data_IF_327599355675
#
_entry.id   IF_327599355675
#
_cell.length_a   1.000
_cell.length_b   1.000
_cell.length_c   1.000
_cell.angle_alpha   90.00
_cell.angle_beta   90.00
_cell.angle_gamma   90.00
#
_symmetry.space_group_name_H-M   'P 1'
#
loop_
_entity.id
_entity.type
_entity.pdbx_description
1 polymer ?
#
# COMPACT_ATOMS: atom_id res chain seq x y z
N UNK A 1 28.26 -1.49 -165.58
CA UNK A 1 26.98 -1.92 -165.07
C UNK A 1 26.98 -2.13 -163.68
N UNK A 2 26.71 -1.01 -163.05
CA UNK A 2 27.05 -0.93 -161.60
C UNK A 2 25.71 -1.98 -160.82
N UNK A 3 26.08 -3.14 -159.74
CA UNK A 3 25.40 -4.35 -159.54
C UNK A 3 25.51 -3.48 -157.90
N UNK A 4 24.35 -2.60 -157.96
CA UNK A 4 23.72 -1.70 -156.67
C UNK A 4 22.73 -3.14 -155.77
N UNK A 5 22.55 -4.08 -156.17
CA UNK A 5 21.77 -5.25 -155.81
C UNK A 5 22.30 -5.68 -154.59
N UNK A 6 23.49 -6.18 -154.43
CA UNK A 6 24.41 -6.51 -153.22
C UNK A 6 24.51 -5.58 -151.80
N UNK A 7 24.51 -4.34 -152.52
CA UNK A 7 24.83 -2.97 -151.34
C UNK A 7 23.23 -2.99 -150.76
N UNK A 8 22.36 -2.91 -151.34
CA UNK A 8 21.02 -3.09 -151.04
C UNK A 8 20.46 -3.66 -150.03
N UNK A 9 20.80 -5.10 -150.17
CA UNK A 9 20.87 -6.39 -149.18
C UNK A 9 22.00 -6.13 -147.96
N UNK A 10 23.16 -6.02 -147.40
CA UNK A 10 23.62 -4.97 -146.72
C UNK A 10 23.26 -4.48 -145.81
N UNK A 11 22.92 -3.38 -146.78
CA UNK A 11 21.60 -2.17 -145.90
C UNK A 11 20.59 -2.65 -145.27
N UNK A 12 19.69 -3.67 -145.82
CA UNK A 12 19.12 -4.27 -145.16
C UNK A 12 19.35 -5.38 -144.05
N UNK A 13 20.29 -5.86 -144.25
CA UNK A 13 20.71 -6.83 -142.93
C UNK A 13 21.55 -5.98 -141.92
N UNK A 14 22.36 -5.27 -142.38
CA UNK A 14 22.40 -3.87 -140.96
C UNK A 14 21.82 -3.35 -140.53
N UNK A 15 20.36 -3.24 -141.35
CA UNK A 15 18.70 -2.83 -140.55
C UNK A 15 18.25 -3.64 -139.26
N UNK A 16 17.77 -4.46 -140.19
CA UNK A 16 17.38 -5.79 -139.00
C UNK A 16 18.50 -6.13 -138.16
N UNK A 17 19.91 -6.20 -138.00
CA UNK A 17 20.85 -6.32 -137.24
C UNK A 17 20.77 -5.23 -135.96
N UNK A 18 20.71 -4.07 -136.41
CA UNK A 18 20.82 -3.06 -135.80
C UNK A 18 19.20 -2.85 -135.30
N UNK A 19 18.28 -3.47 -135.68
CA UNK A 19 17.15 -3.47 -134.92
C UNK A 19 16.66 -4.46 -133.60
N UNK A 20 17.38 -5.71 -133.88
CA UNK A 20 17.39 -6.63 -133.05
C UNK A 20 18.62 -6.24 -131.90
N UNK A 21 19.28 -5.86 -131.76
CA UNK A 21 20.69 -5.60 -131.07
C UNK A 21 19.60 -4.51 -129.88
N UNK A 22 19.16 -3.64 -130.82
CA UNK A 22 18.27 -2.55 -130.36
C UNK A 22 17.33 -3.00 -129.08
N UNK A 23 16.99 -4.17 -129.69
CA UNK A 23 15.40 -4.77 -128.79
C UNK A 23 16.04 -5.61 -127.82
N UNK A 24 17.35 -6.33 -127.81
CA UNK A 24 17.54 -6.76 -127.09
C UNK A 24 18.28 -6.19 -126.26
N UNK A 25 18.56 -5.14 -126.35
CA UNK A 25 19.33 -4.04 -125.00
C UNK A 25 18.34 -3.75 -124.54
N UNK A 26 17.19 -3.55 -125.30
CA UNK A 26 16.07 -2.70 -124.58
C UNK A 26 15.06 -3.92 -123.53
N UNK A 27 15.13 -4.72 -123.58
CA UNK A 27 14.53 -6.05 -123.04
C UNK A 27 15.56 -6.62 -121.99
N UNK A 28 17.07 -6.07 -122.25
CA UNK A 28 18.17 -6.86 -121.36
C UNK A 28 17.85 -5.35 -120.26
N UNK A 29 17.81 -4.12 -120.63
CA UNK A 29 17.89 -2.93 -119.51
C UNK A 29 16.70 -3.32 -119.24
N UNK A 30 15.12 -3.35 -119.29
CA UNK A 30 13.98 -3.73 -118.37
C UNK A 30 14.08 -5.07 -117.66
N UNK A 31 14.57 -6.11 -118.11
CA UNK A 31 15.18 -6.71 -116.94
C UNK A 31 16.04 -6.54 -116.04
N UNK A 32 17.31 -6.17 -116.23
CA UNK A 32 17.94 -5.08 -115.49
C UNK A 32 17.33 -4.28 -114.28
N UNK A 33 16.58 -3.45 -115.19
CA UNK A 33 15.63 -2.18 -114.08
C UNK A 33 14.58 -3.15 -112.93
N UNK A 34 14.19 -4.40 -113.61
CA UNK A 34 13.14 -5.37 -112.27
C UNK A 34 13.97 -6.13 -111.61
N UNK A 35 15.14 -6.44 -111.77
CA UNK A 35 16.11 -7.19 -110.73
C UNK A 35 16.61 -6.16 -109.85
N UNK A 36 16.63 -4.76 -110.41
CA UNK A 36 17.04 -3.18 -109.30
C UNK A 36 16.27 -3.23 -108.67
N UNK A 37 14.90 -3.16 -108.78
CA UNK A 37 13.48 -3.22 -108.21
C UNK A 37 13.55 -4.44 -107.26
N UNK A 38 13.89 -5.48 -107.41
CA UNK A 38 13.72 -6.46 -106.88
C UNK A 38 14.48 -6.15 -105.31
N UNK A 39 15.54 -5.67 -105.93
CA UNK A 39 16.86 -5.76 -105.00
C UNK A 39 16.48 -4.45 -103.89
N UNK A 40 16.02 -3.63 -104.35
CA UNK A 40 15.72 -2.58 -103.51
C UNK A 40 15.12 -3.02 -102.55
N UNK A 41 13.31 -3.65 -103.24
CA UNK A 41 12.25 -4.51 -102.06
C UNK A 41 12.68 -5.10 -101.02
N UNK A 42 14.03 -5.92 -101.69
CA UNK A 42 14.74 -6.93 -100.60
C UNK A 42 14.93 -6.26 -99.48
N UNK A 43 16.14 -5.21 -99.57
CA UNK A 43 17.11 -4.52 -99.21
C UNK A 43 16.02 -3.63 -98.02
N UNK A 44 14.68 -3.05 -97.71
CA UNK A 44 13.65 -2.65 -97.75
C UNK A 44 12.93 -3.68 -96.56
N UNK A 45 12.85 -4.46 -97.32
CA UNK A 45 12.44 -5.99 -96.17
C UNK A 45 13.17 -6.36 -95.23
N UNK A 46 14.94 -6.23 -95.45
CA UNK A 46 15.87 -6.78 -95.11
C UNK A 46 15.86 -5.73 -93.37
N UNK A 47 15.73 -4.46 -94.08
CA UNK A 47 15.83 -3.21 -93.05
C UNK A 47 14.85 -2.66 -92.08
N UNK A 48 13.29 -3.08 -92.44
CA UNK A 48 12.26 -3.51 -91.77
C UNK A 48 12.49 -5.04 -90.81
N UNK A 49 12.98 -6.03 -90.83
CA UNK A 49 13.14 -6.79 -90.45
C UNK A 49 14.06 -6.66 -89.25
N UNK A 50 15.16 -6.47 -89.55
CA UNK A 50 16.34 -5.68 -88.61
C UNK A 50 15.60 -4.48 -87.30
N UNK A 51 15.26 -3.88 -88.10
CA UNK A 51 14.17 -2.53 -86.93
C UNK A 51 13.22 -2.87 -86.29
N UNK A 52 12.37 -4.28 -86.70
CA UNK A 52 11.30 -4.92 -85.72
C UNK A 52 12.59 -6.02 -84.86
N UNK A 53 13.37 -6.63 -85.27
CA UNK A 53 14.28 -7.33 -84.52
C UNK A 53 14.92 -6.40 -83.32
N UNK A 54 15.54 -5.24 -83.49
CA UNK A 54 15.83 -4.05 -82.56
C UNK A 54 14.74 -4.01 -81.70
N UNK A 55 13.70 -3.65 -82.05
CA UNK A 55 12.26 -3.12 -81.01
C UNK A 55 12.43 -3.84 -80.00
N UNK A 56 12.14 -5.47 -80.55
CA UNK A 56 11.44 -6.66 -79.64
C UNK A 56 12.83 -6.92 -78.60
N UNK A 57 14.26 -6.47 -79.11
CA UNK A 57 15.12 -6.94 -78.44
C UNK A 57 15.56 -5.72 -77.31
N UNK A 58 15.08 -4.49 -77.63
CA UNK A 58 14.77 -3.63 -76.68
C UNK A 58 13.31 -3.58 -75.50
N UNK A 59 12.32 -4.26 -75.57
CA UNK A 59 11.14 -4.38 -75.61
C UNK A 59 11.50 -6.16 -74.28
N UNK A 60 12.52 -6.73 -74.91
CA UNK A 60 12.44 -7.80 -74.45
C UNK A 60 13.65 -7.50 -72.62
N UNK A 61 14.54 -6.67 -73.10
CA UNK A 61 15.57 -5.83 -71.75
C UNK A 61 14.42 -5.00 -71.02
N UNK A 62 13.76 -4.25 -71.55
CA UNK A 62 12.97 -3.26 -71.20
C UNK A 62 12.00 -4.47 -69.71
N UNK A 63 11.57 -5.55 -70.45
CA UNK A 63 10.63 -6.70 -69.33
C UNK A 63 11.72 -7.27 -68.33
N UNK A 64 12.83 -7.56 -68.59
CA UNK A 64 14.01 -7.84 -67.72
C UNK A 64 13.79 -6.81 -66.84
N UNK A 65 14.49 -5.89 -67.03
CA UNK A 65 14.56 -4.81 -66.20
C UNK A 65 13.67 -4.63 -65.38
N UNK A 66 12.47 -4.53 -66.01
CA UNK A 66 10.91 -4.33 -64.81
C UNK A 66 10.73 -5.72 -63.79
N UNK A 67 11.30 -6.70 -64.46
CA UNK A 67 11.27 -8.33 -64.02
C UNK A 67 12.39 -8.07 -62.13
N UNK A 68 13.62 -7.22 -62.79
CA UNK A 68 14.08 -7.58 -61.97
C UNK A 68 13.91 -6.22 -60.58
N UNK A 69 13.79 -5.25 -61.01
CA UNK A 69 13.29 -4.22 -60.21
C UNK A 69 12.06 -4.87 -59.14
N UNK A 70 10.71 -5.53 -59.77
CA UNK A 70 9.30 -5.80 -59.18
C UNK A 70 10.25 -6.99 -58.26
N UNK A 71 10.67 -8.21 -58.14
CA UNK A 71 11.83 -8.84 -57.57
C UNK A 71 12.43 -8.49 -55.83
N UNK A 72 13.30 -7.03 -56.47
CA UNK A 72 13.80 -6.24 -55.67
C UNK A 72 13.02 -5.41 -54.65
N UNK A 73 11.74 -5.11 -55.35
CA UNK A 73 11.00 -4.40 -54.60
C UNK A 73 10.26 -5.26 -53.77
N UNK A 74 10.23 -6.51 -54.09
CA UNK A 74 8.98 -7.42 -53.61
C UNK A 74 10.01 -7.92 -52.14
N UNK A 75 11.33 -8.16 -52.18
CA UNK A 75 12.58 -8.75 -51.46
C UNK A 75 12.35 -7.27 -50.34
N UNK A 76 12.57 -6.42 -50.81
CA UNK A 76 12.86 -5.00 -50.16
C UNK A 76 11.19 -5.12 -49.42
N UNK A 77 9.88 -4.78 -49.67
CA UNK A 77 8.80 -5.41 -48.60
C UNK A 77 8.31 -6.71 -48.42
N UNK A 78 9.59 -7.81 -48.21
CA UNK A 78 8.82 -8.91 -47.45
C UNK A 78 10.25 -8.74 -46.52
N UNK A 79 11.23 -7.93 -46.31
CA UNK A 79 12.44 -7.52 -45.16
C UNK A 79 11.70 -6.42 -44.26
N UNK A 80 11.14 -5.65 -45.03
CA UNK A 80 10.54 -4.53 -44.17
C UNK A 80 9.76 -4.83 -42.96
N UNK A 81 8.38 -5.96 -43.97
CA UNK A 81 7.50 -7.00 -42.89
C UNK A 81 8.00 -7.32 -42.10
N UNK A 82 9.17 -8.13 -41.86
CA UNK A 82 10.09 -9.01 -41.17
C UNK A 82 10.22 -8.13 -40.14
N UNK A 83 10.99 -6.75 -40.46
CA UNK A 83 11.64 -5.49 -39.52
C UNK A 83 10.27 -5.45 -38.89
N UNK A 84 8.81 -4.95 -38.99
CA UNK A 84 8.52 -4.38 -38.85
C UNK A 84 7.62 -5.38 -37.69
N UNK A 85 7.53 -6.87 -37.83
CA UNK A 85 6.57 -8.42 -37.13
C UNK A 85 7.94 -7.58 -35.91
N UNK A 86 9.17 -7.93 -35.74
CA UNK A 86 9.85 -7.99 -34.49
C UNK A 86 9.42 -6.70 -34.04
N UNK A 87 9.61 -5.95 -34.37
CA UNK A 87 9.41 -4.87 -33.70
C UNK A 87 8.21 -4.62 -32.86
N UNK A 88 6.94 -4.76 -33.51
CA UNK A 88 6.06 -5.02 -32.58
C UNK A 88 5.97 -6.29 -31.66
N UNK A 89 6.63 -7.65 -32.02
CA UNK A 89 6.86 -8.66 -30.98
C UNK A 89 7.81 -7.90 -29.71
N UNK A 90 8.73 -7.19 -30.17
CA UNK A 90 9.61 -6.54 -28.98
C UNK A 90 8.69 -5.52 -28.27
N UNK A 91 7.60 -4.64 -28.44
CA UNK A 91 6.86 -3.82 -28.24
C UNK A 91 5.93 -4.64 -27.35
N UNK A 92 5.22 -5.73 -27.86
CA UNK A 92 3.58 -6.66 -26.93
C UNK A 92 4.82 -7.18 -25.73
N UNK A 93 6.30 -7.81 -25.58
CA UNK A 93 6.71 -8.36 -24.87
C UNK A 93 6.95 -7.13 -24.21
N UNK A 94 7.70 -5.66 -23.95
CA UNK A 94 7.72 -4.39 -23.55
C UNK A 94 6.81 -4.40 -22.49
N UNK A 95 5.75 -4.98 -23.10
CA UNK A 95 4.38 -4.20 -22.70
C UNK A 95 4.06 -5.45 -21.64
N UNK A 96 4.27 -6.79 -21.99
CA UNK A 96 3.54 -7.53 -21.13
C UNK A 96 4.94 -7.49 -20.03
N UNK A 97 6.02 -7.33 -20.15
CA UNK A 97 6.65 -6.93 -18.78
C UNK A 97 6.06 -5.99 -17.87
N UNK A 98 5.72 -4.85 -18.38
CA UNK A 98 5.34 -3.85 -17.73
C UNK A 98 4.04 -3.80 -16.74
N UNK A 99 3.27 -4.65 -17.49
CA UNK A 99 1.81 -5.26 -16.80
C UNK A 99 2.35 -6.03 -16.19
N UNK A 100 3.73 -7.27 -16.03
CA UNK A 100 3.41 -8.06 -14.96
C UNK A 100 4.21 -7.46 -13.30
N UNK A 101 5.19 -6.21 -13.67
CA UNK A 101 5.72 -5.88 -12.61
C UNK A 101 4.59 -4.74 -12.48
N UNK A 102 3.72 -3.67 -12.93
CA UNK A 102 2.33 -3.02 -12.12
C UNK A 102 2.10 -4.08 -11.60
N UNK A 103 1.24 -5.38 -11.99
CA UNK A 103 0.92 -6.45 -11.34
C UNK A 103 1.57 -6.91 -9.63
N UNK A 104 2.81 -7.33 -9.73
CA UNK A 104 3.19 -7.54 -8.75
C UNK A 104 3.13 -6.50 -7.44
N UNK A 105 3.73 -5.16 -8.18
CA UNK A 105 3.34 -4.08 -7.00
C UNK A 105 2.05 -3.54 -6.18
N UNK A 106 1.15 -3.71 -7.60
CA UNK A 106 -0.14 -4.21 -6.90
C UNK A 106 -0.34 -5.09 -5.99
N UNK A 107 -0.13 -6.62 -5.55
CA UNK A 107 -0.29 -7.57 -5.29
C UNK A 107 0.83 -7.34 -4.33
N UNK A 108 1.64 -6.68 -3.84
CA UNK A 108 3.12 -6.27 -2.73
C UNK A 108 2.50 -5.53 -2.24
N UNK A 109 1.39 -4.65 -2.31
CA UNK A 109 0.84 -3.51 -1.70
C UNK A 109 -0.61 -4.03 -0.87
N UNK A 110 -1.13 -4.53 -1.48
CA UNK A 110 -2.38 -5.28 -0.90
C UNK A 110 -2.37 -6.30 -0.07
N UNK A 111 -1.35 -7.11 -0.51
CA UNK A 111 -0.26 -7.90 0.52
C UNK A 111 -0.09 -7.25 2.10
N UNK A 112 0.73 -5.53 2.14
CA UNK A 112 1.40 -4.90 2.94
C UNK A 112 0.28 -4.62 3.57
N UNK A 113 -0.88 -4.24 3.17
CA UNK A 113 -2.56 -3.25 3.96
C UNK A 113 -2.74 -4.08 4.16
N UNK A 114 -3.10 -5.64 3.96
CA UNK A 114 -3.83 -6.53 4.73
C UNK A 114 -2.63 -6.93 6.28
N UNK A 115 -1.50 -7.09 5.71
CA UNK A 115 -0.73 -7.28 7.12
C UNK A 115 -0.44 -5.55 8.16
N UNK A 116 -0.87 -5.03 7.59
CA UNK A 116 -0.90 -3.57 8.62
C UNK A 116 -2.54 -3.23 9.28
N UNK A 117 -3.41 -4.37 8.76
CA UNK A 117 -5.00 -4.15 9.25
C UNK A 117 -5.05 -5.07 10.22
N UNK A 118 -4.46 -6.09 10.27
CA UNK A 118 -3.95 -7.45 11.12
C UNK A 118 -3.65 -6.80 12.08
N UNK A 119 -2.43 -6.30 12.21
CA UNK A 119 -1.08 -5.60 13.09
C UNK A 119 -2.14 -4.79 14.03
N UNK A 120 -2.72 -3.63 12.92
CA UNK A 120 -3.34 -3.02 13.92
C UNK A 120 -4.97 -3.30 14.29
N UNK A 121 -5.43 -4.10 14.41
CA UNK A 121 -6.45 -4.98 14.58
C UNK A 121 -5.88 -5.59 15.86
N UNK A 122 -4.57 -6.28 15.70
CA UNK A 122 -4.35 -6.94 16.89
C UNK A 122 -4.00 -6.02 18.33
N UNK A 123 -3.02 -4.72 17.77
CA UNK A 123 -3.07 -3.70 18.72
C UNK A 123 -3.46 -3.09 19.33
N UNK A 124 -5.23 -3.12 18.46
CA UNK A 124 -6.51 -2.69 19.22
C UNK A 124 -7.18 -3.80 20.02
N UNK A 125 -6.88 -4.49 20.07
CA UNK A 125 -7.60 -6.15 20.95
C UNK A 125 -6.63 -5.86 22.32
N UNK A 126 -5.31 -5.91 22.11
CA UNK A 126 -4.47 -5.85 23.29
C UNK A 126 -4.65 -4.16 24.07
N UNK A 127 -4.89 -3.51 23.30
CA UNK A 127 -5.18 -2.05 24.02
C UNK A 127 -6.34 -1.85 24.99
N UNK A 128 -7.72 -2.65 23.99
CA UNK A 128 -8.63 -2.83 25.17
C UNK A 128 -8.47 -4.06 26.24
N UNK A 129 -7.68 -5.09 26.30
CA UNK A 129 -7.38 -6.32 27.30
C UNK A 129 -6.93 -5.27 28.16
N UNK A 130 -5.87 -4.61 28.06
CA UNK A 130 -4.84 -3.80 28.69
C UNK A 130 -5.83 -2.63 29.65
N UNK A 131 -6.68 -2.16 28.93
CA UNK A 131 -7.48 -1.28 29.69
C UNK A 131 -8.31 -1.87 30.87
N UNK A 132 -9.25 -2.85 30.38
CA UNK A 132 -10.16 -3.71 31.40
C UNK A 132 -9.23 -4.44 32.03
N UNK A 133 -8.11 -5.01 32.06
CA UNK A 133 -7.47 -5.18 33.00
C UNK A 133 -6.83 -4.16 34.14
N UNK A 134 -7.21 -3.05 33.16
CA UNK A 134 -6.50 -1.98 34.69
C UNK A 134 -7.88 -1.27 35.06
N UNK A 135 -8.66 -1.62 34.70
CA UNK A 135 -9.79 -1.18 35.40
C UNK A 135 -10.17 -2.18 36.18
N UNK A 136 -10.18 -3.47 36.06
CA UNK A 136 -9.87 -4.52 36.99
C UNK A 136 -9.13 -4.56 38.03
N UNK A 137 -8.29 -4.39 37.88
CA UNK A 137 -7.31 -3.98 39.22
C UNK A 137 -7.73 -2.34 39.76
N UNK A 138 -7.73 -1.52 39.46
CA UNK A 138 -8.61 -0.27 40.14
C UNK A 138 -9.93 -1.25 40.97
N UNK A 139 -10.29 -1.25 40.15
CA UNK A 139 -11.65 -1.87 41.38
C UNK A 139 -11.16 -2.97 42.45
N UNK A 140 -10.27 -3.61 42.08
CA UNK A 140 -9.56 -4.51 43.29
C UNK A 140 -9.27 -3.73 44.44
N UNK A 141 -8.44 -2.63 44.00
CA UNK A 141 -7.45 -2.12 44.90
C UNK A 141 -8.39 -1.13 45.79
N UNK A 142 -9.72 -0.71 44.99
CA UNK A 142 -10.68 -0.12 45.93
C UNK A 142 -11.43 -0.88 46.78
N UNK A 143 -11.82 -2.45 46.52
CA UNK A 143 -12.56 -3.34 47.87
C UNK A 143 -11.55 -3.69 48.39
N UNK A 144 -10.35 -3.92 48.25
CA UNK A 144 -9.33 -4.02 49.65
C UNK A 144 -9.18 -3.04 50.05
N UNK A 145 -8.73 -1.28 49.41
CA UNK A 145 -8.94 -0.78 50.60
C UNK A 145 -10.29 -0.63 51.68
N UNK A 146 -11.55 -0.84 50.96
CA UNK A 146 -12.45 -0.46 52.00
C UNK A 146 -12.44 -1.82 52.93
N UNK A 147 -12.27 -3.14 52.69
CA UNK A 147 -12.05 -4.62 53.48
C UNK A 147 -10.98 -4.30 54.48
N UNK A 148 -9.93 -3.22 54.34
CA UNK A 148 -8.63 -2.95 55.06
C UNK A 148 -9.29 -1.83 55.81
N UNK A 149 -10.48 -0.77 55.38
CA UNK A 149 -10.50 0.34 56.32
C UNK A 149 -11.46 -0.35 57.25
N UNK A 150 -12.31 -1.26 56.95
CA UNK A 150 -13.48 -2.20 57.57
C UNK A 150 -12.85 -3.06 59.00
N UNK A 151 -12.04 -3.49 58.41
CA UNK A 151 -11.00 -4.35 59.62
C UNK A 151 -10.27 -3.61 60.64
N UNK A 152 -9.78 -2.49 59.99
CA UNK A 152 -8.99 -1.13 60.73
C UNK A 152 -10.42 -0.46 62.28
N UNK A 153 -11.49 -0.39 61.59
CA UNK A 153 -12.28 -0.07 62.31
C UNK A 153 -13.04 -0.79 63.33
N UNK A 154 -13.13 -1.78 62.99
CA UNK A 154 -13.58 -3.13 63.88
C UNK A 154 -12.39 -3.34 65.00
N UNK A 155 -11.11 -2.94 64.47
CA UNK A 155 -9.75 -3.02 65.45
C UNK A 155 -10.04 -2.17 66.28
N UNK A 156 -10.24 -0.97 65.95
CA UNK A 156 -10.43 -0.03 66.50
C UNK A 156 -11.74 0.10 67.68
N UNK A 157 -12.72 -0.16 67.43
CA UNK A 157 -13.62 -0.51 68.26
C UNK A 157 -13.65 -1.17 69.05
N UNK A 158 -13.35 -2.33 68.70
CA UNK A 158 -12.54 -3.99 69.82
C UNK A 158 -11.72 -2.93 70.73
N UNK A 159 -10.27 -2.20 70.46
CA UNK A 159 -9.63 -1.60 71.18
C UNK A 159 -10.38 -0.42 72.16
N UNK A 160 -11.45 -0.05 71.33
CA UNK A 160 -12.03 0.81 72.79
C UNK A 160 -13.06 -0.10 73.37
N UNK A 161 -13.43 -0.84 73.52
CA UNK A 161 -14.56 -1.62 74.01
C UNK A 161 -13.47 -2.52 75.41
N UNK A 162 -12.33 -2.90 75.16
CA UNK A 162 -11.02 -3.72 76.09
C UNK A 162 -10.79 -2.20 77.05
N UNK A 163 -10.11 -1.22 76.01
CA UNK A 163 -10.03 -0.02 77.49
C UNK A 163 -11.56 0.35 78.21
N UNK A 164 -12.63 0.22 77.79
CA UNK A 164 -13.42 0.62 78.39
C UNK A 164 -13.77 -0.54 79.65
N UNK A 165 -13.89 -1.98 79.10
CA UNK A 165 -13.41 -2.91 80.20
C UNK A 165 -12.93 -2.54 81.04
N UNK A 166 -11.31 -2.56 80.67
CA UNK A 166 -10.42 -2.48 81.99
C UNK A 166 -10.28 -1.48 82.73
N UNK A 167 -10.90 0.06 82.51
CA UNK A 167 -11.17 1.13 83.45
C UNK A 167 -12.06 0.35 84.23
N UNK A 168 -13.40 -0.30 84.02
CA UNK A 168 -14.39 -0.91 85.09
C UNK A 168 -14.02 -1.76 86.01
N UNK A 169 -12.71 -2.70 85.36
CA UNK A 169 -12.06 -3.58 86.35
C UNK A 169 -11.11 -3.08 87.34
N UNK A 170 -10.46 -2.19 86.99
CA UNK A 170 -9.90 -1.07 87.85
C UNK A 170 -10.48 -0.82 88.57
N UNK A 171 -11.67 -0.03 88.82
CA UNK A 171 -12.82 0.61 89.26
C UNK A 171 -13.11 -0.13 90.36
N UNK A 172 -13.48 -1.46 89.94
CA UNK A 172 -13.57 -2.43 90.25
C UNK A 172 -13.02 -3.19 91.70
N UNK A 173 -11.63 -3.20 91.02
CA UNK A 173 -10.76 -3.72 91.80
C UNK A 173 -10.50 -2.89 92.94
N UNK A 174 -10.48 -1.31 92.87
CA UNK A 174 -10.19 -0.90 93.51
C UNK A 174 -11.45 -0.33 94.80
N UNK A 175 -12.26 -0.12 94.85
CA UNK A 175 -13.37 -0.84 95.71
C UNK A 175 -13.62 -1.92 96.42
N UNK A 176 -13.08 -3.15 95.78
CA UNK A 176 -12.98 -4.26 96.51
C UNK A 176 -11.82 -3.80 97.78
N UNK A 177 -10.56 -3.48 96.89
CA UNK A 177 -9.43 -3.26 98.24
C UNK A 177 -10.28 -2.00 99.06
N UNK A 178 -10.86 -0.93 98.23
CA UNK A 178 -11.23 -0.16 99.99
C UNK A 178 -11.92 -1.08 101.08
N UNK A 179 -12.88 -2.19 100.30
CA UNK A 179 -14.30 -2.64 101.24
C UNK A 179 -13.24 -3.85 101.95
N UNK A 180 -12.07 -4.47 101.75
CA UNK A 180 -11.05 -4.76 102.30
C UNK A 180 -10.50 -3.62 103.33
N UNK A 181 -9.54 -3.16 102.97
CA UNK A 181 -9.07 -2.09 103.87
C UNK A 181 -10.06 -1.85 105.02
N UNK A 182 -11.34 -1.39 104.49
CA UNK A 182 -12.50 -1.11 105.73
C UNK A 182 -12.47 -2.22 106.70
N UNK A 183 -12.77 -3.06 106.21
CA UNK A 183 -12.94 -4.69 107.21
C UNK A 183 -11.38 -4.80 107.91
N UNK A 184 -10.73 -4.89 107.33
CA UNK A 184 -9.53 -4.84 108.26
C UNK A 184 -8.71 -3.54 109.57
N UNK A 185 -9.80 -2.13 108.95
CA UNK A 185 -9.94 -1.21 110.08
C UNK A 185 -10.70 -1.69 111.06
N UNK A 186 -12.05 -1.97 110.73
CA UNK A 186 -12.98 -2.51 111.70
C UNK A 186 -12.24 -3.64 112.51
N UNK A 187 -11.58 -5.11 111.93
CA UNK A 187 -11.70 -5.77 112.79
C UNK A 187 -10.15 -5.61 113.69
N UNK A 188 -9.21 -4.25 113.18
CA UNK A 188 -8.47 -3.62 114.06
C UNK A 188 -9.12 -3.10 115.28
N UNK A 189 -10.32 -2.16 115.00
CA UNK A 189 -10.76 -1.58 116.29
C UNK A 189 -11.55 -2.42 116.93
N UNK A 190 -12.28 -3.41 116.28
CA UNK A 190 -13.19 -4.60 117.49
C UNK A 190 -11.88 -5.13 118.20
N UNK A 191 -10.58 -5.18 117.57
CA UNK A 191 -9.66 -6.25 118.66
C UNK A 191 -9.47 -5.18 120.03
N UNK A 192 -8.81 -3.73 119.35
CA UNK A 192 -9.12 -2.81 120.58
C UNK A 192 -9.85 -2.60 121.34
N UNK A 193 -10.83 -2.88 121.52
CA UNK A 193 -11.92 -2.75 122.45
C UNK A 193 -13.09 -1.35 121.72
N UNK A 194 -12.68 -0.60 120.83
CA UNK A 194 -13.42 0.40 120.32
C UNK A 194 -14.24 0.59 119.26
N UNK A 195 -15.34 1.30 119.28
CA UNK A 195 -16.41 0.86 118.10
C UNK A 195 -16.17 1.22 117.06
N UNK A 196 -16.49 0.56 115.94
CA UNK A 196 -15.87 0.55 114.56
C UNK A 196 -16.48 2.05 114.29
N UNK A 197 -15.44 2.72 113.69
CA UNK A 197 -15.36 4.00 113.33
C UNK A 197 -16.88 3.75 111.68
N UNK A 198 -17.11 3.46 111.11
CA UNK A 198 -18.22 3.44 109.94
C UNK A 198 -19.26 3.65 110.74
N UNK A 199 -19.74 3.52 112.25
CA UNK A 199 -20.85 4.11 113.39
C UNK A 199 -20.43 5.49 113.85
N UNK A 200 -19.18 5.61 113.87
CA UNK A 200 -19.07 7.29 114.98
C UNK A 200 -19.56 8.03 113.66
N UNK A 201 -19.35 7.67 112.27
CA UNK A 201 -19.43 8.76 111.29
C UNK A 201 -20.99 8.69 110.61
N UNK A 202 -21.15 8.02 110.70
CA UNK A 202 -22.76 7.34 110.50
C UNK A 202 -23.65 8.41 111.78
N UNK A 203 -23.51 8.21 113.17
CA UNK A 203 -24.03 9.06 114.29
C UNK A 203 -23.92 10.71 113.86
N UNK A 204 -22.47 11.13 113.79
CA UNK A 204 -22.04 12.46 113.39
C UNK A 204 -23.01 13.06 112.16
N UNK A 205 -22.97 12.62 110.75
CA UNK A 205 -23.65 12.64 110.02
C UNK A 205 -25.40 12.95 110.37
N UNK A 206 -25.58 12.21 110.79
CA UNK A 206 -27.22 12.28 111.60
C UNK A 206 -27.29 13.30 112.34
N UNK A 207 -26.63 13.71 112.90
CA UNK A 207 -26.58 14.87 113.78
C UNK A 207 -25.96 16.69 113.03
N UNK A 208 -25.37 16.18 111.83
CA UNK A 208 -24.95 17.65 111.33
C UNK A 208 -25.44 17.75 109.86
N UNK A 209 -26.99 17.61 110.07
CA UNK A 209 -27.50 18.09 109.12
C UNK A 209 -28.35 19.45 108.71
N UNK A 210 -27.58 20.38 110.04
CA UNK A 210 -27.35 21.99 109.57
C UNK A 210 -26.52 22.96 109.01
N UNK A 211 -25.66 22.09 108.56
CA UNK A 211 -24.67 23.48 108.06
C UNK A 211 -23.72 23.23 106.79
N UNK A 212 -24.31 23.38 105.59
CA UNK A 212 -23.88 23.27 104.25
C UNK A 212 -24.01 24.68 103.88
N UNK A 213 -23.01 25.61 103.69
CA UNK A 213 -23.45 26.77 103.17
C UNK A 213 -22.95 26.55 101.36
N UNK A 214 -24.08 26.97 100.63
CA UNK A 214 -24.47 26.83 99.56
C UNK A 214 -23.14 27.80 98.87
N UNK A 215 -22.26 27.44 97.81
CA UNK A 215 -20.97 27.56 97.24
C UNK A 215 -21.07 28.07 96.11
N UNK A 216 -21.70 29.49 95.90
CA UNK A 216 -21.78 30.12 94.15
C UNK A 216 -20.66 29.43 93.51
N UNK A 217 -20.89 28.61 92.16
CA UNK A 217 -20.22 28.27 91.22
C UNK A 217 -20.50 29.79 90.11
N UNK A 218 -19.20 30.43 90.57
CA UNK A 218 -19.29 31.23 88.95
C UNK A 218 -18.91 30.88 87.68
N UNK A 219 -19.84 31.17 87.33
CA UNK A 219 -19.61 30.10 85.63
C UNK A 219 -18.44 30.68 85.12
N UNK A 220 -16.67 30.09 84.60
CA UNK A 220 -15.80 30.79 84.01
C UNK A 220 -16.13 30.04 82.60
N UNK A 221 -16.14 31.08 81.58
CA UNK A 221 -16.28 30.57 80.39
C UNK A 221 -15.33 30.09 79.59
N UNK A 222 -15.53 28.83 79.16
CA UNK A 222 -14.79 27.98 78.81
C UNK A 222 -14.50 27.76 77.47
N UNK A 223 -14.37 29.54 76.89
CA UNK A 223 -14.06 29.94 75.09
C UNK A 223 -13.18 30.27 74.51
N UNK A 224 -11.92 29.76 75.18
CA UNK A 224 -10.44 30.37 75.10
C UNK A 224 -9.83 29.13 75.17
N UNK A 225 -9.91 28.52 73.93
CA UNK A 225 -8.51 27.53 73.31
C UNK A 225 -8.81 27.21 72.11
N UNK A 226 -8.79 28.19 71.24
CA UNK A 226 -8.67 27.47 69.99
C UNK A 226 -7.53 28.12 69.62
N UNK A 227 -6.50 26.80 69.38
CA UNK A 227 -4.86 27.19 68.93
C UNK A 227 -5.33 27.03 67.58
N UNK A 228 -5.40 28.72 66.78
CA UNK A 228 -5.13 28.83 65.10
C UNK A 228 -3.76 28.93 64.75
N UNK A 229 -3.27 27.62 64.32
CA UNK A 229 -1.73 27.60 63.53
C UNK A 229 -2.25 27.75 62.36
N UNK A 230 -1.58 28.57 61.66
CA UNK A 230 -1.37 28.13 59.99
C UNK A 230 -0.81 26.88 59.34
N UNK A 231 -1.40 26.71 58.58
CA UNK A 231 -0.36 25.75 58.26
C UNK A 231 -0.66 26.37 56.21
N UNK A 232 0.07 27.31 56.17
CA UNK A 232 0.77 27.89 54.39
C UNK A 232 1.83 27.15 54.39
N UNK A 233 1.87 26.18 53.14
CA UNK A 233 2.70 26.27 52.07
C UNK A 233 2.88 25.55 50.84
N UNK A 234 2.71 25.89 50.05
CA UNK A 234 3.04 25.62 48.58
C UNK A 234 2.80 24.32 47.73
#
# INVERSE_FOLDING_TARGET
>A
MENKKPLIIVLVLALLLAGFFAFKSVNANKAAEADAARVVELELAVQEQEHLAKQEAKKAALAEEARRLAEEARRLAEAKAANDAKSEQARLAEIADLKAKQNAVRNAAQVARVEAEKETARLTAERQALEAESKRLQALRKSEKAGAATKLKAAEDALAKAKAQNRRDIVAARDEARKQAIKEMEARAAAKGQMAMTEVVSKERAENKSSIPKIFIQKTNTNRLQPSYIMRSN
#
